data_IF_187833092142
#
_entry.id   IF_187833092142
#
_cell.length_a   1.000
_cell.length_b   1.000
_cell.length_c   1.000
_cell.angle_alpha   90.00
_cell.angle_beta   90.00
_cell.angle_gamma   90.00
#
_symmetry.space_group_name_H-M   'P 1'
#
loop_
_entity.id
_entity.type
_entity.pdbx_description
1 polymer ?
#
# COMPACT_ATOMS: atom_id res chain seq x y z
N UNK A 1 13.83 -3.39 25.58
CA UNK A 1 12.36 -3.39 24.90
C UNK A 1 12.92 -2.63 23.37
N UNK A 2 12.77 -3.13 22.13
CA UNK A 2 13.29 -2.77 20.80
C UNK A 2 11.49 -2.46 20.07
N UNK A 3 11.33 -1.29 20.32
CA UNK A 3 10.27 -0.75 19.27
C UNK A 3 10.43 -0.66 17.81
N UNK A 4 9.88 -1.75 16.83
CA UNK A 4 10.62 -1.62 15.29
C UNK A 4 9.64 -0.30 14.56
N UNK A 5 8.95 0.53 15.29
CA UNK A 5 7.58 1.51 14.88
C UNK A 5 8.52 3.28 14.46
N UNK A 6 10.13 2.85 14.70
CA UNK A 6 10.49 4.45 15.01
C UNK A 6 11.11 5.12 13.57
N UNK A 7 11.06 4.44 12.53
CA UNK A 7 11.50 4.85 11.35
C UNK A 7 10.86 5.73 10.70
N UNK A 8 9.57 6.38 11.30
CA UNK A 8 9.31 7.67 10.20
C UNK A 8 8.04 7.38 9.21
N UNK A 9 8.03 6.13 8.79
CA UNK A 9 7.73 5.97 7.35
C UNK A 9 6.02 6.34 7.41
N UNK A 10 5.07 5.54 8.31
CA UNK A 10 3.80 6.36 8.37
C UNK A 10 3.55 7.48 8.35
N UNK A 11 4.47 8.69 9.59
CA UNK A 11 4.66 9.95 9.25
C UNK A 11 4.44 10.79 7.52
N UNK A 12 6.03 9.93 7.37
CA UNK A 12 6.07 10.29 5.68
C UNK A 12 4.89 9.87 4.92
N UNK A 13 3.94 8.79 4.74
CA UNK A 13 3.27 8.55 4.05
C UNK A 13 1.98 9.36 4.21
N UNK A 14 1.60 9.65 5.67
CA UNK A 14 1.04 10.63 5.74
C UNK A 14 1.56 12.08 5.43
N UNK A 15 2.31 12.64 5.43
CA UNK A 15 2.85 13.97 4.60
C UNK A 15 2.77 13.83 3.09
N UNK A 16 3.10 12.75 2.11
CA UNK A 16 2.97 13.06 1.43
C UNK A 16 1.61 12.91 0.93
N UNK A 17 0.85 12.09 1.42
CA UNK A 17 -1.08 11.78 1.01
C UNK A 17 -1.25 13.62 0.95
N UNK A 18 -1.22 14.05 2.20
CA UNK A 18 -1.49 15.46 2.44
C UNK A 18 -1.02 16.42 0.89
N UNK A 19 0.50 16.21 0.94
CA UNK A 19 1.09 17.69 0.04
C UNK A 19 0.52 16.91 -1.49
N UNK A 20 0.37 15.69 -1.99
CA UNK A 20 -0.58 15.24 -3.22
C UNK A 20 -2.43 15.74 -2.98
N UNK A 21 -2.61 15.87 -2.72
CA UNK A 21 -4.05 16.95 -1.74
C UNK A 21 -3.75 18.16 -1.86
N UNK A 22 -2.74 18.76 -1.79
CA UNK A 22 -2.62 20.21 -1.64
C UNK A 22 -2.36 20.37 -2.70
N UNK A 23 -2.07 19.51 -4.06
CA UNK A 23 -1.82 19.62 -5.14
C UNK A 23 -2.96 19.15 -6.26
N UNK A 24 -4.29 19.01 -5.45
CA UNK A 24 -5.39 18.27 -6.25
C UNK A 24 -4.96 17.03 -7.14
N UNK A 25 -3.89 16.38 -6.66
CA UNK A 25 -3.93 14.53 -7.20
C UNK A 25 -4.55 13.85 -5.97
N UNK A 26 -5.89 13.51 -6.47
CA UNK A 26 -6.77 12.66 -6.28
C UNK A 26 -7.36 12.23 -7.31
N UNK A 27 -8.21 10.78 -7.02
CA UNK A 27 -8.50 10.25 -5.61
C UNK A 27 -7.19 9.66 -5.42
N UNK A 28 -6.56 9.01 -4.03
CA UNK A 28 -5.49 8.19 -3.25
C UNK A 28 -6.16 7.38 -2.87
N UNK A 29 -5.30 6.31 -3.28
CA UNK A 29 -5.92 5.14 -2.33
C UNK A 29 -4.50 4.88 -1.38
N UNK A 30 -4.93 5.49 -0.09
CA UNK A 30 -3.92 5.11 1.68
C UNK A 30 -3.55 3.40 1.88
N UNK A 31 -3.00 2.97 2.06
CA UNK A 31 -2.26 1.55 2.48
C UNK A 31 -1.57 1.56 3.39
N UNK A 32 -2.46 0.85 5.15
CA UNK A 32 -1.62 0.86 5.83
C UNK A 32 -1.54 -0.58 5.98
N UNK A 33 -0.32 -0.92 5.60
CA UNK A 33 0.51 -2.73 5.38
C UNK A 33 1.14 -3.23 6.79
N UNK A 34 0.90 -2.48 7.97
CA UNK A 34 1.33 -3.11 9.15
C UNK A 34 -0.34 -3.35 10.15
N UNK A 35 0.19 -4.46 10.70
CA UNK A 35 -0.64 -4.93 11.48
C UNK A 35 -1.13 -4.12 12.79
N UNK A 36 0.02 -2.48 13.18
CA UNK A 36 -0.38 -1.95 14.34
C UNK A 36 -1.83 -0.57 13.98
N UNK A 37 -1.92 -0.70 12.62
CA UNK A 37 -3.03 0.26 11.49
C UNK A 37 -2.31 1.53 12.44
N UNK A 38 -1.47 2.02 12.00
CA UNK A 38 -1.25 3.71 12.49
C UNK A 38 -1.36 4.86 11.35
N UNK A 39 -1.43 4.29 10.49
CA UNK A 39 -1.67 5.79 8.76
C UNK A 39 -3.15 6.33 9.25
N UNK A 40 -4.23 5.90 9.95
CA UNK A 40 -5.34 6.28 10.20
C UNK A 40 -4.99 7.50 11.22
N UNK A 41 -4.35 7.16 12.24
CA UNK A 41 -4.21 8.92 13.08
C UNK A 41 -3.27 9.77 12.25
N UNK A 42 -2.27 9.29 11.49
CA UNK A 42 -2.02 10.28 10.71
C UNK A 42 -2.93 11.42 9.91
N UNK A 43 -3.75 10.42 9.19
CA UNK A 43 -4.30 11.31 8.47
C UNK A 43 -5.81 11.74 9.16
N UNK A 44 -5.64 11.28 10.42
CA UNK A 44 -7.23 11.89 10.97
C UNK A 44 -8.62 11.09 10.46
N UNK A 45 -8.48 9.86 10.77
CA UNK A 45 -9.36 8.99 10.51
C UNK A 45 -9.45 7.80 10.76
N UNK A 46 -10.66 7.42 11.40
CA UNK A 46 -10.72 6.21 12.32
C UNK A 46 -10.87 4.45 11.31
N UNK A 47 -10.68 3.96 11.74
CA UNK A 47 -10.76 2.58 11.00
C UNK A 47 -11.91 1.66 12.23
N UNK A 48 -12.99 1.28 11.22
CA UNK A 48 -13.64 0.33 11.75
C UNK A 48 -13.36 -0.63 11.32
N UNK A 49 -13.36 -1.21 10.05
CA UNK A 49 -12.35 -2.75 9.92
C UNK A 49 -11.48 -2.68 9.08
N UNK A 50 -10.79 -3.91 9.03
CA UNK A 50 -9.27 -4.17 8.97
C UNK A 50 -9.61 -5.53 7.94
N UNK A 51 -8.70 -6.04 7.04
CA UNK A 51 -8.63 -6.84 6.28
C UNK A 51 -8.26 -8.41 6.67
N UNK A 52 -7.18 -8.50 8.32
CA UNK A 52 -6.92 -8.97 9.11
C UNK A 52 -8.34 -9.43 10.07
N UNK A 53 -9.26 -8.70 10.09
CA UNK A 53 -10.65 -9.00 10.84
C UNK A 53 -11.49 -9.16 9.52
N UNK A 54 -11.73 -9.15 8.51
CA UNK A 54 -12.20 -9.67 7.33
C UNK A 54 -11.68 -11.43 7.05
N UNK A 55 -10.67 -11.23 7.38
CA UNK A 55 -9.87 -13.04 7.17
C UNK A 55 -10.73 -13.62 8.50
N UNK A 56 -10.80 -13.87 9.17
CA UNK A 56 -11.37 -14.35 10.89
C UNK A 56 -12.73 -14.88 10.16
N UNK A 57 -13.59 -13.75 9.77
CA UNK A 57 -15.07 -13.79 9.36
C UNK A 57 -15.19 -14.89 8.25
N UNK A 58 -14.24 -14.71 7.41
CA UNK A 58 -14.43 -16.23 6.47
C UNK A 58 -14.89 -17.75 7.14
N UNK A 59 -14.95 -17.83 8.20
CA UNK A 59 -15.49 -18.96 8.97
C UNK A 59 -16.96 -19.02 8.74
N UNK A 60 -17.67 -17.44 8.77
CA UNK A 60 -19.20 -17.30 8.82
C UNK A 60 -19.87 -16.88 7.38
N UNK A 61 -19.08 -17.77 6.01
CA UNK A 61 -19.60 -17.43 4.94
C UNK A 61 -21.20 -17.39 4.66
N UNK A 62 -22.07 -16.57 4.18
CA UNK A 62 -23.29 -16.94 3.68
C UNK A 62 -23.38 -17.74 2.46
N UNK A 63 -24.39 -18.64 2.64
CA UNK A 63 -24.69 -19.75 1.74
C UNK A 63 -25.45 -19.01 0.52
N UNK A 64 -24.78 -19.52 -0.47
CA UNK A 64 -24.79 -18.77 -2.22
C UNK A 64 -23.95 -18.06 -2.79
N UNK A 65 -22.81 -17.76 -1.29
CA UNK A 65 -21.56 -16.70 -1.76
C UNK A 65 -20.32 -17.46 -1.74
N UNK A 66 -19.73 -16.93 -2.87
CA UNK A 66 -18.13 -17.79 -2.98
C UNK A 66 -17.55 -16.68 -1.43
N UNK A 67 -16.65 -17.74 -1.24
CA UNK A 67 -15.88 -16.76 0.16
C UNK A 67 -14.76 -15.72 -0.65
N UNK A 68 -14.49 -15.61 -1.73
CA UNK A 68 -13.86 -14.72 -2.90
C UNK A 68 -14.66 -13.52 -3.44
N UNK A 69 -16.13 -13.66 -3.13
CA UNK A 69 -17.09 -12.59 -3.45
C UNK A 69 -17.35 -12.12 -2.09
N UNK A 70 -17.38 -12.74 -1.15
CA UNK A 70 -17.73 -12.30 0.39
C UNK A 70 -16.03 -11.17 0.68
N UNK A 71 -15.27 -11.26 0.57
CA UNK A 71 -14.17 -10.63 1.30
C UNK A 71 -13.59 -9.77 -0.03
N UNK A 72 -14.39 -9.54 -1.00
CA UNK A 72 -14.53 -8.54 -1.71
C UNK A 72 -15.37 -8.08 -1.41
N UNK A 73 -16.80 -8.13 -0.93
CA UNK A 73 -17.79 -6.95 -0.83
C UNK A 73 -16.90 -6.61 0.87
N UNK A 74 -16.79 -7.41 1.76
CA UNK A 74 -16.18 -7.00 2.74
C UNK A 74 -15.02 -6.11 2.70
N UNK A 75 -13.93 -5.82 1.82
CA UNK A 75 -12.93 -5.41 1.65
C UNK A 75 -13.88 -3.92 1.22
N UNK A 76 -14.72 -3.82 0.19
CA UNK A 76 -14.90 -2.57 -0.54
C UNK A 76 -15.73 -1.68 1.30
N UNK A 77 -16.56 -2.45 1.90
CA UNK A 77 -17.02 -1.66 3.46
C UNK A 77 -15.71 -1.46 4.22
N UNK A 78 -14.72 -2.03 4.42
CA UNK A 78 -13.55 -1.71 5.22
C UNK A 78 -12.86 -0.31 4.29
N UNK A 79 -13.38 -0.08 3.42
CA UNK A 79 -13.11 1.41 2.96
C UNK A 79 -12.77 2.20 3.58
N UNK A 80 -12.45 2.90 4.37
CA UNK A 80 -12.40 4.34 5.29
C UNK A 80 -12.45 5.54 4.05
N UNK A 81 -13.67 6.11 3.51
CA UNK A 81 -13.56 7.00 3.02
C UNK A 81 -13.30 8.42 3.14
N UNK A 82 -12.93 9.54 2.66
CA UNK A 82 -12.71 10.86 2.88
C UNK A 82 -12.24 11.65 1.58
N UNK A 83 -12.23 12.99 2.01
CA UNK A 83 -12.18 14.21 0.82
C UNK A 83 -11.21 14.20 0.46
N UNK A 84 -10.55 13.14 -0.60
CA UNK A 84 -9.94 12.79 -1.89
C UNK A 84 -9.30 12.16 -1.53
N UNK A 85 -9.48 10.98 -0.17
CA UNK A 85 -8.60 9.65 -0.66
C UNK A 85 -9.18 9.01 0.07
N UNK A 86 -9.18 7.28 0.40
CA UNK A 86 -9.57 6.24 0.44
C UNK A 86 -8.57 5.52 1.73
N UNK A 87 -8.64 5.21 2.56
CA UNK A 87 -7.77 4.30 3.31
C UNK A 87 -8.01 3.01 3.84
N UNK A 88 -7.67 1.62 3.44
CA UNK A 88 -7.44 0.58 3.73
C UNK A 88 -6.54 0.14 4.39
N UNK A 89 -6.65 -0.56 5.60
CA UNK A 89 -6.18 -1.22 6.68
C UNK A 89 -5.69 -2.34 6.78
N UNK A 90 -4.11 -3.34 6.99
CA UNK A 90 -4.10 -4.71 7.31
C UNK A 90 -4.43 -5.31 8.62
N UNK A 91 -3.92 -4.61 9.42
CA UNK A 91 -4.52 -4.91 10.50
C UNK A 91 -4.21 -6.16 11.13
N UNK A 92 -3.94 -6.38 12.37
CA UNK A 92 -3.56 -7.95 12.83
C UNK A 92 -4.88 -8.49 13.08
N UNK A 93 -4.97 -9.92 12.46
CA UNK A 93 -5.84 -10.60 12.88
C UNK A 93 -5.63 -11.33 14.45
N UNK A 94 -6.83 -11.24 14.85
CA UNK A 94 -6.99 -11.36 16.44
C UNK A 94 -6.57 -13.12 16.55
N UNK A 95 -7.19 -13.73 15.93
CA UNK A 95 -7.10 -15.55 15.77
C UNK A 95 -5.91 -16.24 15.66
N UNK A 96 -5.55 -17.76 15.78
CA UNK A 96 -4.72 -18.62 15.49
C UNK A 96 -4.90 -18.80 13.98
N UNK A 97 -4.17 -17.81 13.86
CA UNK A 97 -3.25 -18.02 12.15
C UNK A 97 -2.20 -16.82 11.35
N UNK A 98 -1.76 -18.28 10.01
CA UNK A 98 -0.77 -17.51 9.46
C UNK A 98 -1.30 -15.73 9.10
N UNK A 99 0.14 -14.78 9.40
CA UNK A 99 0.10 -13.21 8.88
C UNK A 99 -0.12 -13.55 7.36
N UNK A 100 0.38 -14.44 6.94
CA UNK A 100 0.73 -14.78 5.62
C UNK A 100 -0.34 -14.51 4.20
N UNK A 101 -1.70 -15.15 4.96
CA UNK A 101 -2.26 -15.10 4.56
C UNK A 101 -3.44 -13.82 4.11
N UNK A 102 -3.47 -12.85 5.35
CA UNK A 102 -3.76 -11.44 5.47
C UNK A 102 -3.01 -10.82 4.44
N UNK A 103 -1.79 -11.03 4.71
CA UNK A 103 -0.56 -10.52 3.37
C UNK A 103 -0.97 -10.75 2.02
N UNK A 104 -1.58 -11.96 1.50
CA UNK A 104 -1.96 -12.28 0.34
C UNK A 104 -3.58 -11.74 0.03
N UNK A 105 -4.01 -11.75 0.77
CA UNK A 105 -5.23 -11.07 0.56
C UNK A 105 -5.44 -8.99 0.14
N UNK A 106 -4.25 -8.62 0.84
CA UNK A 106 -3.87 -7.63 0.80
C UNK A 106 -3.28 -7.00 -0.45
N UNK A 107 -2.80 -7.32 -0.92
CA UNK A 107 -2.04 -7.34 -1.83
C UNK A 107 -3.07 -7.85 -3.18
N UNK A 108 -3.75 -8.68 -2.89
CA UNK A 108 -4.70 -9.03 -4.02
C UNK A 108 -6.00 -7.51 -4.07
N UNK A 109 -6.64 -7.33 -3.02
CA UNK A 109 -7.61 -6.36 -3.03
C UNK A 109 -6.67 -4.74 -3.15
N UNK A 110 -5.50 -4.89 -2.73
CA UNK A 110 -5.08 -3.13 -3.00
C UNK A 110 -4.59 -3.16 -4.74
N UNK A 111 -4.11 -4.44 -5.24
CA UNK A 111 -4.18 -4.43 -6.65
C UNK A 111 -5.73 -4.10 -7.64
N UNK A 112 -6.71 -4.58 -6.88
CA UNK A 112 -8.16 -4.31 -7.39
C UNK A 112 -8.83 -2.93 -7.04
N UNK A 113 -8.38 -2.15 -5.93
CA UNK A 113 -8.75 -1.23 -5.50
C UNK A 113 -8.15 -0.18 -6.31
N UNK A 114 -6.80 -0.61 -6.95
CA UNK A 114 -5.62 0.73 -7.04
C UNK A 114 -6.18 1.28 -8.62
N UNK A 115 -6.73 0.37 -9.07
CA UNK A 115 -7.10 0.41 -10.71
C UNK A 115 -8.55 1.68 -10.92
N UNK A 116 -8.79 1.92 -9.73
CA UNK A 116 -10.03 2.95 -9.50
C UNK A 116 -9.29 4.41 -9.00
N UNK A 117 -8.05 4.41 -8.74
CA UNK A 117 -6.89 5.53 -8.12
C UNK A 117 -6.38 6.65 -8.96
N UNK A 118 -6.00 7.29 -8.48
CA UNK A 118 -4.88 7.66 -9.61
C UNK A 118 -3.68 7.59 -9.31
N UNK A 119 -3.53 7.21 -7.79
CA UNK A 119 -2.24 7.27 -6.93
C UNK A 119 -2.44 6.27 -6.08
N UNK A 120 -2.10 5.47 -5.57
CA UNK A 120 -1.70 4.62 -3.90
C UNK A 120 -0.81 4.70 -3.10
N UNK A 121 -0.62 5.10 -2.26
CA UNK A 121 0.66 5.61 -1.29
C UNK A 121 0.69 4.00 -0.28
N UNK A 122 1.66 3.55 0.48
CA UNK A 122 1.45 2.44 1.53
C UNK A 122 2.95 2.52 2.24
N UNK A 123 2.56 2.72 3.62
CA UNK A 123 3.80 2.73 5.06
C UNK A 123 4.58 1.44 4.97
N UNK A 124 4.34 0.38 4.19
CA UNK A 124 5.40 -0.62 4.09
C UNK A 124 5.37 -1.22 2.48
N UNK A 125 7.01 -1.83 2.68
CA UNK A 125 7.23 -2.12 1.05
C UNK A 125 6.68 -3.89 1.02
N UNK A 126 6.66 -4.32 1.82
CA UNK A 126 5.94 -5.88 2.26
C UNK A 126 5.03 -6.22 1.25
N UNK A 127 4.19 -5.21 0.71
CA UNK A 127 2.86 -4.99 -0.09
C UNK A 127 3.78 -4.98 -1.79
N UNK A 128 4.58 -4.44 -2.15
CA UNK A 128 4.97 -3.88 -3.28
C UNK A 128 5.54 -5.04 -4.15
N UNK A 129 5.06 -6.31 -3.82
CA UNK A 129 5.69 -7.04 -5.11
C UNK A 129 4.50 -7.42 -6.15
N UNK A 130 4.26 -5.98 -6.90
CA UNK A 130 3.20 -5.89 -7.45
C UNK A 130 3.58 -5.81 -9.00
N UNK A 131 3.58 -6.33 -9.90
CA UNK A 131 3.18 -6.92 -11.06
C UNK A 131 3.02 -5.96 -12.19
N UNK A 132 2.81 -4.85 -11.60
CA UNK A 132 2.18 -3.60 -12.51
C UNK A 132 2.40 -2.16 -11.35
N UNK A 133 3.06 -1.46 -11.33
CA UNK A 133 4.00 -0.55 -10.30
C UNK A 133 2.76 0.89 -11.14
N UNK A 134 1.88 1.38 -10.21
CA UNK A 134 0.83 2.47 -10.51
C UNK A 134 1.35 2.91 -8.36
N UNK A 135 2.00 2.65 -7.24
CA UNK A 135 2.06 2.44 -6.40
C UNK A 135 3.60 3.14 -5.98
N UNK A 136 3.43 4.05 -4.78
CA UNK A 136 4.66 4.51 -3.75
C UNK A 136 4.96 4.00 -2.30
N UNK A 137 5.67 3.55 -2.19
CA UNK A 137 6.44 2.77 -0.95
C UNK A 137 7.02 4.01 -0.38
N UNK A 138 6.55 4.12 0.79
CA UNK A 138 7.77 5.33 1.60
C UNK A 138 9.17 4.86 1.41
N UNK A 139 9.22 3.44 1.91
CA UNK A 139 10.72 2.54 2.14
C UNK A 139 11.47 3.29 0.91
N UNK A 140 10.57 3.56 -0.56
CA UNK A 140 11.20 3.36 -1.56
C UNK A 140 11.94 4.35 -1.72
N UNK A 141 11.34 5.62 -1.47
CA UNK A 141 11.52 7.41 -1.51
C UNK A 141 12.79 7.58 -0.39
N UNK A 142 12.27 6.82 1.26
CA UNK A 142 13.26 7.01 1.53
C UNK A 142 15.17 6.56 0.94
N UNK A 143 14.85 5.51 0.84
CA UNK A 143 16.13 4.55 0.50
C UNK A 143 17.04 5.10 -0.55
N UNK A 144 16.19 6.13 -1.75
CA UNK A 144 16.83 6.70 -2.76
C UNK A 144 17.98 7.65 -1.87
N UNK A 145 17.73 8.16 -1.12
CA UNK A 145 18.94 8.94 -0.79
C UNK A 145 20.32 7.67 -0.57
N UNK A 146 20.68 6.70 -0.81
CA UNK A 146 21.58 6.15 -0.62
C UNK A 146 22.27 6.17 -2.46
N UNK A 147 23.13 6.17 -2.37
CA UNK A 147 24.00 6.54 -3.94
C UNK A 147 24.25 5.05 -4.42
N UNK A 148 23.77 4.01 -4.28
CA UNK A 148 24.20 2.77 -4.23
C UNK A 148 22.89 1.89 -5.42
N UNK A 149 22.05 3.17 -5.54
CA UNK A 149 21.08 2.26 -6.30
C UNK A 149 21.14 2.24 -8.00
N UNK A 150 21.45 0.52 -8.24
CA UNK A 150 21.57 0.00 -9.64
C UNK A 150 21.11 -1.02 -10.12
N UNK A 151 20.53 -1.03 -11.47
CA UNK A 151 20.15 -2.12 -12.15
C UNK A 151 18.62 -2.04 -12.76
N UNK A 152 18.54 -1.20 -13.70
CA UNK A 152 17.01 -0.91 -14.89
C UNK A 152 17.31 -2.06 -15.91
N UNK A 153 16.05 -3.14 -15.61
CA UNK A 153 16.01 -4.35 -16.19
C UNK A 153 14.98 -3.91 -17.41
N UNK A 154 14.74 -4.13 -18.76
CA UNK A 154 13.21 -4.47 -19.23
C UNK A 154 12.99 -5.66 -19.40
N UNK A 155 12.02 -7.04 -18.80
CA UNK A 155 11.58 -7.61 -19.08
C UNK A 155 10.29 -7.90 -19.52
N UNK A 156 9.87 -8.46 -20.57
CA UNK A 156 8.51 -8.75 -21.04
C UNK A 156 7.37 -7.40 -21.10
N UNK A 157 8.13 -6.37 -21.25
CA UNK A 157 7.62 -4.53 -21.52
C UNK A 157 7.92 -3.97 -20.29
N UNK A 158 7.57 -4.86 -18.88
CA UNK A 158 7.89 -4.06 -17.47
C UNK A 158 9.18 -3.85 -17.68
N UNK A 159 8.99 -2.66 -17.15
CA UNK A 159 10.54 -2.00 -15.95
C UNK A 159 10.53 -2.89 -14.85
N UNK A 160 11.51 -3.14 -14.37
CA UNK A 160 12.10 -4.10 -13.53
C UNK A 160 13.67 -3.02 -12.56
N UNK A 161 13.48 -2.89 -11.60
CA UNK A 161 14.14 -2.16 -10.66
C UNK A 161 14.69 -2.85 -9.49
N UNK A 162 16.09 -2.76 -9.43
CA UNK A 162 15.97 -3.65 -7.60
C UNK A 162 16.71 -2.60 -6.71
N UNK A 163 16.13 -2.28 -5.61
CA UNK A 163 16.18 -1.78 -4.60
C UNK A 163 17.63 -2.45 -4.07
N UNK A 164 18.33 -1.29 -3.00
CA UNK A 164 19.60 -1.52 -2.50
C UNK A 164 19.67 -2.41 -1.70
N UNK A 165 17.94 -3.09 -0.95
CA UNK A 165 17.74 -3.94 -0.08
C UNK A 165 17.67 -5.70 -0.68
N UNK A 166 17.80 -5.41 -2.10
CA UNK A 166 17.41 -6.63 -2.62
C UNK A 166 16.24 -7.04 -3.38
N UNK A 167 14.83 -6.36 -2.74
CA UNK A 167 13.70 -6.02 -3.34
C UNK A 167 13.64 -5.95 -4.82
N UNK A 168 12.67 -6.38 -5.13
CA UNK A 168 12.57 -6.25 -6.96
C UNK A 168 10.56 -5.39 -7.29
N UNK A 169 11.26 -4.07 -8.03
CA UNK A 169 10.39 -3.22 -8.22
C UNK A 169 10.08 -3.57 -9.83
N UNK A 170 8.91 -3.50 -10.34
CA UNK A 170 8.36 -4.10 -11.72
C UNK A 170 7.03 -3.26 -12.24
N UNK A 171 7.79 -2.20 -12.78
CA UNK A 171 6.44 -1.17 -13.27
C UNK A 171 5.59 -1.84 -15.11
N UNK A 172 4.94 -1.51 -14.87
CA UNK A 172 4.15 -1.88 -15.76
C UNK A 172 4.50 -1.56 -17.34
N UNK A 173 4.52 -0.61 -17.11
CA UNK A 173 5.13 0.41 -17.90
C UNK A 173 5.68 1.87 -18.05
N UNK A 174 6.53 2.31 -19.15
CA UNK A 174 7.45 3.68 -18.98
C UNK A 174 6.84 4.79 -18.39
N UNK A 175 5.48 5.10 -18.28
CA UNK A 175 4.34 5.93 -17.91
C UNK A 175 5.22 5.74 -16.13
N UNK A 176 4.15 4.94 -15.64
CA UNK A 176 4.50 4.51 -14.54
C UNK A 176 6.08 4.70 -13.82
N UNK A 177 6.72 4.22 -14.95
CA UNK A 177 8.24 4.28 -14.11
C UNK A 177 8.91 6.18 -14.03
N UNK A 178 7.95 6.48 -15.07
CA UNK A 178 8.27 7.91 -14.63
C UNK A 178 7.85 8.53 -13.86
N UNK A 179 5.69 8.18 -13.32
CA UNK A 179 5.71 9.06 -12.46
C UNK A 179 6.55 8.52 -10.92
N UNK A 180 6.67 7.47 -11.02
CA UNK A 180 7.38 7.06 -9.67
C UNK A 180 9.01 7.60 -9.44
N UNK A 181 9.46 7.37 -10.52
CA UNK A 181 10.84 8.64 -10.61
C UNK A 181 10.82 10.03 -10.05
N UNK A 182 9.88 10.57 -11.00
CA UNK A 182 9.25 11.94 -10.18
C UNK A 182 8.68 12.79 -9.42
N UNK A 183 8.27 11.86 -8.61
CA UNK A 183 7.33 11.34 -7.37
C UNK A 183 8.56 11.33 -6.63
N UNK A 184 9.56 10.37 -6.47
CA UNK A 184 10.50 10.42 -5.87
C UNK A 184 11.25 11.25 -5.57
N UNK A 185 11.60 12.11 -7.34
CA UNK A 185 12.92 13.06 -6.94
C UNK A 185 12.09 14.60 -6.69
N UNK A 186 10.82 14.58 -6.88
CA UNK A 186 10.06 16.19 -5.89
C UNK A 186 10.45 15.84 -4.23
N UNK A 187 9.97 14.69 -3.66
CA UNK A 187 10.00 14.39 -2.33
C UNK A 187 11.13 14.25 -1.88
N UNK A 188 12.17 14.15 -2.72
CA UNK A 188 14.20 14.19 -1.96
C UNK A 188 14.11 15.13 -1.45
N UNK A 189 13.14 16.83 -1.90
CA UNK A 189 13.86 17.90 -0.95
C UNK A 189 12.69 18.17 0.65
N UNK A 190 11.93 17.15 0.65
CA UNK A 190 12.03 16.90 2.30
C UNK A 190 12.39 16.33 2.90
#
# INVERSE_FOLDING_TARGET
>A
MAGKGGTGKTTVAGLIIRSLLKKDKKPILAVDADANCNLNEVLGVKIEETIGRIREELLNVPQGMTKDAYIGYRVQQALVESNGFDLIAMGRPEGAGCYCYANVLCKKYVDILAENYRDWITDNNDILNLTNIYGISVADIMKKKDRRYKMKKIVNGKIIEKTSTGKTLTFKDKDSYRKWITFVSIHKKL
#
